data_IF_552778868957
#
_entry.id   IF_552778868957
#
_cell.length_a   1.000
_cell.length_b   1.000
_cell.length_c   1.000
_cell.angle_alpha   90.00
_cell.angle_beta   90.00
_cell.angle_gamma   90.00
#
_symmetry.space_group_name_H-M   'P 1'
#
loop_
_entity.id
_entity.type
_entity.pdbx_description
1 polymer ?
#
# COMPACT_ATOMS: atom_id res chain seq x y z
N UNK A 1 -2.43 -79.68 5.93
CA UNK A 1 -1.18 -78.50 5.75
C UNK A 1 -1.74 -77.37 4.05
N UNK A 2 -2.49 -76.56 4.72
CA UNK A 2 -2.98 -75.39 3.86
C UNK A 2 -1.81 -74.21 3.84
N UNK A 3 -0.76 -74.29 2.75
CA UNK A 3 -0.30 -72.86 2.61
C UNK A 3 -0.95 -71.78 2.27
N UNK A 4 -1.25 -70.74 3.46
CA UNK A 4 -1.38 -69.29 3.26
C UNK A 4 -0.80 -68.74 2.12
N UNK A 5 -1.34 -68.56 1.17
CA UNK A 5 -1.03 -67.10 0.20
C UNK A 5 -0.48 -66.12 0.51
N UNK A 6 0.64 -65.56 0.63
CA UNK A 6 0.95 -64.47 1.06
C UNK A 6 1.03 -63.46 0.18
N UNK A 7 0.32 -62.63 0.42
CA UNK A 7 -0.06 -61.05 -0.67
C UNK A 7 1.37 -60.75 -1.16
N UNK A 8 1.08 -60.29 -2.23
CA UNK A 8 1.83 -59.74 -3.18
C UNK A 8 1.75 -58.79 -3.42
N UNK A 9 1.01 -57.78 -2.55
CA UNK A 9 0.66 -55.94 -2.70
C UNK A 9 1.74 -55.36 -1.95
N UNK A 10 2.75 -56.20 -0.92
CA UNK A 10 3.71 -55.30 -0.04
C UNK A 10 5.06 -54.93 -0.48
N UNK A 11 5.67 -55.89 -1.53
CA UNK A 11 6.63 -55.34 -2.30
C UNK A 11 6.68 -54.23 -3.08
N UNK A 12 5.72 -54.29 -4.09
CA UNK A 12 5.42 -53.35 -4.93
C UNK A 12 5.07 -51.69 -3.96
N UNK A 13 4.54 -51.81 -3.01
CA UNK A 13 4.39 -50.34 -2.08
C UNK A 13 5.61 -50.25 -1.46
N UNK A 14 6.51 -51.57 -1.02
CA UNK A 14 8.01 -51.47 -0.47
C UNK A 14 8.76 -50.46 -1.39
N UNK A 15 8.59 -50.76 -2.47
CA UNK A 15 9.97 -50.17 -3.81
C UNK A 15 9.44 -49.00 -3.76
N UNK A 16 8.36 -48.51 -4.33
CA UNK A 16 8.12 -47.21 -3.96
C UNK A 16 8.36 -46.37 -2.89
N UNK A 17 8.22 -46.98 -1.82
CA UNK A 17 8.61 -46.04 -0.30
C UNK A 17 10.33 -45.81 -0.68
N UNK A 18 10.93 -46.76 -1.19
CA UNK A 18 12.17 -46.87 -1.09
C UNK A 18 13.04 -45.97 -2.46
N UNK A 19 12.42 -45.71 -3.16
CA UNK A 19 12.44 -44.53 -4.39
C UNK A 19 12.60 -43.54 -3.73
N UNK A 20 11.41 -43.18 -3.22
CA UNK A 20 10.92 -42.05 -2.32
C UNK A 20 12.07 -41.36 -1.64
N UNK A 21 12.46 -42.38 -0.82
CA UNK A 21 13.30 -42.02 0.43
C UNK A 21 15.09 -41.95 -0.12
N UNK A 22 15.27 -42.15 -1.23
CA UNK A 22 16.65 -42.43 -2.60
C UNK A 22 15.88 -40.44 -2.90
N UNK A 23 15.21 -40.09 -3.49
CA UNK A 23 14.94 -38.82 -4.17
C UNK A 23 14.41 -37.52 -2.93
N UNK A 24 14.08 -38.32 -1.67
CA UNK A 24 14.07 -37.31 -0.56
C UNK A 24 14.81 -35.68 -0.29
N UNK A 25 13.87 -34.84 -0.09
CA UNK A 25 15.03 -33.84 -0.32
C UNK A 25 15.62 -33.62 1.07
N UNK A 26 16.72 -32.56 1.35
CA UNK A 26 17.54 -32.50 2.62
C UNK A 26 16.54 -31.95 3.49
N UNK A 27 16.86 -32.74 4.92
CA UNK A 27 15.91 -32.67 5.90
C UNK A 27 15.35 -31.06 6.35
N UNK A 28 16.72 -29.90 6.03
CA UNK A 28 16.85 -28.68 6.52
C UNK A 28 16.24 -27.99 5.27
N UNK A 29 16.19 -28.34 4.24
CA UNK A 29 15.55 -27.61 2.59
C UNK A 29 14.05 -28.24 3.29
N UNK A 30 13.70 -29.26 3.42
CA UNK A 30 12.21 -29.52 3.76
C UNK A 30 11.68 -28.41 4.89
N UNK A 31 12.34 -28.62 5.90
CA UNK A 31 11.87 -27.57 7.12
C UNK A 31 11.82 -26.31 6.76
N UNK A 32 12.70 -25.93 6.13
CA UNK A 32 12.69 -24.20 5.45
C UNK A 32 11.16 -23.93 4.54
N UNK A 33 11.25 -24.95 3.42
CA UNK A 33 10.57 -24.70 2.44
C UNK A 33 8.68 -25.00 3.24
N UNK A 34 8.82 -25.73 3.91
CA UNK A 34 7.56 -26.31 5.06
C UNK A 34 7.31 -24.81 5.71
N UNK A 35 8.07 -24.52 6.77
CA UNK A 35 8.15 -23.38 7.32
C UNK A 35 7.45 -21.94 6.70
N UNK A 36 8.84 -21.93 5.64
CA UNK A 36 8.38 -20.76 4.70
C UNK A 36 6.91 -20.52 4.24
N UNK A 37 6.94 -22.06 3.30
CA UNK A 37 4.95 -21.72 3.07
C UNK A 37 4.14 -21.17 3.93
N UNK A 38 4.34 -22.18 5.37
CA UNK A 38 3.51 -21.80 6.21
C UNK A 38 3.32 -19.99 6.82
N UNK A 39 4.40 -19.84 6.75
CA UNK A 39 4.29 -18.49 7.42
C UNK A 39 3.49 -17.58 6.13
N UNK A 40 3.94 -18.08 4.99
CA UNK A 40 3.39 -17.14 3.64
C UNK A 40 1.93 -17.69 3.82
N UNK A 41 1.27 -18.45 4.13
CA UNK A 41 -0.35 -19.01 4.23
C UNK A 41 -0.66 -18.40 6.05
N UNK A 42 0.00 -17.66 6.23
CA UNK A 42 -0.20 -16.96 7.80
C UNK A 42 -1.84 -16.10 7.70
N UNK A 43 -2.62 -15.99 8.49
CA UNK A 43 -4.26 -14.40 8.23
C UNK A 43 -3.44 -13.82 7.69
N UNK A 44 -4.10 -13.37 6.74
CA UNK A 44 -4.63 -11.61 5.98
C UNK A 44 -5.21 -10.46 6.54
N UNK A 45 -4.76 -9.20 6.30
CA UNK A 45 -5.85 -8.37 6.30
C UNK A 45 -6.70 -8.43 5.57
N UNK A 46 -6.23 -8.63 4.27
CA UNK A 46 -6.59 -8.47 2.66
C UNK A 46 -7.01 -9.61 1.98
N UNK A 47 -7.71 -9.72 1.38
CA UNK A 47 -8.31 -10.87 0.45
C UNK A 47 -7.08 -10.90 -0.63
N UNK A 48 -6.27 -12.07 -1.11
CA UNK A 48 -5.61 -12.31 -1.68
C UNK A 48 -5.83 -13.36 -2.75
N UNK A 49 -5.66 -12.73 -4.13
CA UNK A 49 -5.52 -12.95 -5.35
C UNK A 49 -4.22 -14.33 -5.73
N UNK A 50 -4.81 -14.86 -6.23
CA UNK A 50 -4.29 -16.07 -6.17
C UNK A 50 -2.69 -16.20 -7.09
N UNK A 51 -2.44 -14.74 -7.98
CA UNK A 51 -1.36 -14.23 -8.17
C UNK A 51 -0.23 -13.73 -7.05
N UNK A 52 -1.26 -12.66 -6.23
CA UNK A 52 -0.34 -11.84 -4.98
C UNK A 52 0.06 -13.07 -4.33
N UNK A 53 -0.69 -14.02 -3.87
CA UNK A 53 0.14 -15.39 -2.67
C UNK A 53 0.59 -15.76 -3.52
N UNK A 54 0.88 -16.41 -4.86
CA UNK A 54 1.89 -17.14 -5.50
C UNK A 54 3.02 -16.33 -5.30
N UNK A 55 3.21 -15.23 -5.52
CA UNK A 55 4.34 -13.95 -5.16
C UNK A 55 5.14 -14.41 -4.23
N UNK A 56 4.33 -14.05 -3.19
CA UNK A 56 4.66 -13.73 -2.01
C UNK A 56 5.32 -15.54 -1.56
N UNK A 57 4.27 -16.41 -1.58
CA UNK A 57 5.04 -18.06 -1.28
C UNK A 57 6.48 -18.24 -1.87
N UNK A 58 6.32 -18.14 -2.89
CA UNK A 58 7.61 -18.36 -4.43
C UNK A 58 8.77 -17.57 -3.88
N UNK A 59 8.67 -16.41 -2.93
CA UNK A 59 9.62 -15.52 -2.72
C UNK A 59 10.28 -16.67 -1.47
N UNK A 60 9.23 -16.10 -0.15
CA UNK A 60 9.46 -16.90 0.96
C UNK A 60 9.95 -18.53 0.51
N UNK A 61 9.73 -19.36 0.17
CA UNK A 61 9.93 -20.54 -0.26
C UNK A 61 11.71 -20.77 -0.83
N UNK A 62 12.00 -19.38 -1.52
CA UNK A 62 13.38 -19.48 -2.21
C UNK A 62 14.22 -18.77 -1.08
N UNK A 63 13.70 -17.75 -0.27
CA UNK A 63 14.73 -17.29 0.84
C UNK A 63 14.68 -18.35 1.76
N UNK A 64 13.99 -19.41 2.11
CA UNK A 64 13.86 -20.53 2.75
C UNK A 64 15.04 -21.48 2.69
N UNK A 65 14.57 -21.53 1.18
CA UNK A 65 16.17 -22.68 0.81
C UNK A 65 16.89 -22.03 0.33
N UNK A 66 17.37 -20.58 0.17
CA UNK A 66 19.11 -19.93 0.39
C UNK A 66 19.43 -20.26 2.01
N UNK A 67 18.36 -19.32 2.76
CA UNK A 67 18.81 -19.86 4.30
C UNK A 67 19.17 -21.36 4.66
N UNK A 68 18.50 -22.18 4.30
CA UNK A 68 18.84 -23.91 4.14
C UNK A 68 20.20 -23.69 3.37
N UNK A 69 20.66 -23.18 2.40
CA UNK A 69 21.73 -23.49 1.82
C UNK A 69 23.25 -23.23 2.04
N UNK A 70 23.16 -22.04 3.13
CA UNK A 70 23.86 -21.39 3.52
C UNK A 70 24.22 -21.49 4.88
N UNK A 71 23.20 -22.29 5.63
CA UNK A 71 23.59 -23.32 6.93
C UNK A 71 23.96 -24.37 6.74
N UNK A 72 23.86 -25.28 5.55
CA UNK A 72 24.66 -26.71 4.95
C UNK A 72 25.97 -26.08 4.69
N UNK A 73 26.34 -24.91 3.97
CA UNK A 73 27.75 -24.53 3.49
C UNK A 73 28.56 -24.79 5.15
N UNK A 74 28.09 -24.07 6.26
CA UNK A 74 28.62 -23.20 7.69
C UNK A 74 28.35 -24.72 8.13
N UNK A 75 27.44 -25.73 8.32
CA UNK A 75 27.35 -26.89 9.22
C UNK A 75 28.09 -27.71 8.38
N UNK A 76 28.44 -27.80 6.97
CA UNK A 76 28.93 -28.96 6.61
C UNK A 76 30.73 -29.81 7.26
N UNK A 77 31.12 -28.25 7.95
CA UNK A 77 31.97 -29.34 8.93
C UNK A 77 32.12 -30.49 10.15
N UNK A 78 30.67 -30.51 9.97
CA UNK A 78 30.41 -31.64 11.48
C UNK A 78 28.77 -32.40 10.75
N UNK A 79 28.61 -32.32 9.37
CA UNK A 79 27.53 -33.04 9.11
C UNK A 79 27.55 -34.34 8.04
N UNK A 80 27.18 -35.87 9.26
CA UNK A 80 27.19 -36.83 8.54
C UNK A 80 25.99 -36.97 7.69
N UNK A 81 26.29 -37.89 6.34
CA UNK A 81 25.32 -38.17 5.86
C UNK A 81 23.44 -38.67 6.56
N UNK A 82 23.12 -38.15 6.57
CA UNK A 82 21.16 -38.65 7.10
C UNK A 82 21.10 -39.48 6.12
N UNK A 83 20.41 -40.35 7.46
CA UNK A 83 19.49 -41.32 6.44
C UNK A 83 18.19 -41.04 6.03
N UNK A 84 17.77 -41.89 4.89
CA UNK A 84 16.92 -41.96 4.10
C UNK A 84 15.49 -42.06 4.78
N UNK A 85 15.65 -42.71 6.05
CA UNK A 85 14.05 -42.55 6.91
C UNK A 85 14.01 -41.36 7.67
N UNK A 86 14.85 -40.61 7.96
CA UNK A 86 14.55 -39.20 8.56
C UNK A 86 14.27 -38.05 7.26
N UNK A 87 14.40 -37.79 6.06
CA UNK A 87 14.28 -36.97 5.09
C UNK A 87 12.90 -37.92 4.46
N UNK A 88 12.77 -39.11 4.58
CA UNK A 88 11.15 -39.45 4.07
C UNK A 88 10.35 -38.56 5.33
N UNK A 89 10.55 -38.84 6.75
CA UNK A 89 9.98 -38.18 7.69
C UNK A 89 9.45 -36.70 7.85
N UNK A 90 10.38 -36.06 7.66
CA UNK A 90 10.70 -34.61 7.21
C UNK A 90 9.78 -34.61 6.06
N UNK A 91 9.84 -34.91 4.69
CA UNK A 91 8.79 -34.65 3.84
C UNK A 91 7.46 -35.29 3.98
N UNK A 92 7.16 -36.27 4.87
CA UNK A 92 5.75 -36.27 5.18
C UNK A 92 5.00 -35.55 6.16
N UNK A 93 5.93 -34.94 7.37
CA UNK A 93 5.15 -34.05 8.29
C UNK A 93 5.13 -32.84 7.73
N UNK A 94 6.31 -32.50 6.42
CA UNK A 94 5.99 -31.13 5.76
C UNK A 94 4.35 -31.01 4.84
N UNK A 95 4.23 -32.41 4.14
CA UNK A 95 3.28 -32.34 3.21
C UNK A 95 1.78 -32.18 4.35
N UNK A 96 2.29 -32.78 5.52
CA UNK A 96 0.89 -32.76 6.41
C UNK A 96 0.72 -31.20 6.89
N UNK A 97 1.80 -30.34 7.40
CA UNK A 97 1.90 -29.74 7.98
C UNK A 97 1.28 -28.00 7.12
N UNK A 98 1.76 -28.44 5.50
CA UNK A 98 1.50 -27.36 4.41
C UNK A 98 0.03 -27.61 4.19
N UNK A 99 -0.64 -28.74 4.32
CA UNK A 99 -2.31 -29.36 4.32
C UNK A 99 -2.71 -28.43 5.09
N UNK A 100 -2.39 -28.51 6.51
CA UNK A 100 -2.88 -27.85 7.73
C UNK A 100 -2.81 -26.65 7.39
N UNK A 101 -2.08 -25.81 7.14
CA UNK A 101 -1.79 -24.46 6.79
C UNK A 101 -2.58 -24.16 5.26
N UNK A 102 -2.66 -24.84 3.91
CA UNK A 102 -3.75 -24.56 3.12
C UNK A 102 -5.05 -24.48 3.43
N UNK A 103 -5.16 -25.45 4.40
CA UNK A 103 -6.78 -25.52 4.79
C UNK A 103 -6.98 -24.18 6.14
N UNK A 104 -6.00 -23.99 6.89
CA UNK A 104 -6.60 -23.23 7.57
C UNK A 104 -6.38 -21.55 6.76
N UNK A 105 -5.33 -21.16 5.93
CA UNK A 105 -5.43 -19.95 4.88
C UNK A 105 -6.35 -19.89 4.21
N UNK A 106 -7.44 -21.28 3.32
CA UNK A 106 -8.39 -21.43 2.58
C UNK A 106 -10.17 -20.99 3.75
N UNK A 107 -9.76 -20.91 4.49
CA UNK A 107 -11.30 -20.92 5.74
C UNK A 107 -11.18 -19.64 6.00
N UNK A 108 -9.79 -18.94 6.49
CA UNK A 108 -9.29 -17.18 6.24
C UNK A 108 -9.94 -16.19 5.13
N UNK A 109 -9.32 -16.97 4.35
CA UNK A 109 -9.35 -16.36 3.09
C UNK A 109 -11.08 -16.53 2.82
N UNK A 110 -11.62 -17.27 2.84
CA UNK A 110 -13.41 -17.03 2.69
C UNK A 110 -14.24 -16.36 3.83
N UNK A 111 -13.84 -16.55 5.01
CA UNK A 111 -14.16 -15.35 5.88
C UNK A 111 -14.25 -14.45 5.43
N UNK A 112 -12.85 -13.93 5.63
CA UNK A 112 -12.19 -12.63 4.89
C UNK A 112 -13.18 -11.66 3.87
N UNK A 113 -13.37 -12.70 2.53
CA UNK A 113 -13.97 -12.64 0.94
C UNK A 113 -15.66 -12.72 1.42
N UNK A 114 -16.15 -12.98 2.67
CA UNK A 114 -17.40 -13.02 3.08
C UNK A 114 -18.02 -11.76 3.74
N UNK A 115 -17.04 -11.33 4.65
CA UNK A 115 -17.13 -10.24 5.38
C UNK A 115 -17.49 -9.39 4.64
N UNK A 116 -16.48 -9.34 3.17
CA UNK A 116 -15.88 -7.86 2.55
C UNK A 116 -16.82 -8.18 1.01
N UNK A 117 -17.74 -9.06 1.30
CA UNK A 117 -18.54 -9.19 -0.21
C UNK A 117 -17.96 -9.45 -1.54
N UNK A 118 -16.95 -9.70 -1.37
CA UNK A 118 -15.89 -10.56 -2.75
C UNK A 118 -16.22 -11.78 -2.77
N UNK A 119 -15.82 -11.99 -4.02
CA UNK A 119 -15.95 -13.50 -4.82
C UNK A 119 -15.23 -14.33 -3.66
N UNK A 120 -15.56 -15.41 -3.26
CA UNK A 120 -15.47 -16.34 -2.92
C UNK A 120 -14.00 -17.08 -3.87
N UNK A 121 -13.25 -18.06 -2.46
CA UNK A 121 -11.72 -18.74 -3.31
C UNK A 121 -13.20 -20.08 -3.70
N UNK A 122 -12.68 -19.58 -5.67
CA UNK A 122 -12.98 -20.99 -6.62
C UNK A 122 -11.50 -22.21 -6.70
N UNK A 123 -11.91 -23.43 -6.88
CA UNK A 123 -11.25 -24.47 -6.47
C UNK A 123 -10.11 -24.31 -7.36
N UNK A 124 -10.15 -23.73 -8.01
CA UNK A 124 -8.87 -23.44 -8.70
C UNK A 124 -7.59 -22.52 -8.50
N UNK A 125 -7.94 -21.64 -7.12
CA UNK A 125 -6.88 -20.99 -6.77
C UNK A 125 -5.61 -21.45 -6.11
N UNK A 126 -5.65 -22.16 -5.08
CA UNK A 126 -4.60 -23.20 -4.64
C UNK A 126 -3.50 -23.78 -5.45
N UNK A 127 -4.23 -24.20 -6.46
CA UNK A 127 -3.31 -24.84 -7.86
C UNK A 127 -2.73 -23.36 -8.61
N UNK A 128 -3.18 -22.61 -8.62
CA UNK A 128 -2.78 -21.76 -9.53
C UNK A 128 -1.28 -20.86 -8.22
N UNK A 129 -2.09 -20.73 -6.76
CA UNK A 129 -0.96 -20.64 -6.07
C UNK A 129 0.07 -21.76 -5.85
N UNK A 130 -0.19 -22.53 -6.29
CA UNK A 130 1.39 -23.90 -6.18
C UNK A 130 2.22 -23.56 -7.15
N UNK A 131 1.55 -23.50 -8.69
CA UNK A 131 2.19 -23.18 -9.85
C UNK A 131 2.78 -22.54 -9.77
N UNK A 132 2.35 -21.33 -9.98
CA UNK A 132 3.01 -19.83 -9.72
C UNK A 132 3.77 -19.64 -8.39
N UNK A 133 4.20 -20.40 -7.64
CA UNK A 133 5.11 -20.06 -6.64
C UNK A 133 6.16 -21.11 -6.66
N UNK A 134 5.81 -22.25 -7.41
CA UNK A 134 6.85 -23.14 -8.06
C UNK A 134 7.71 -22.14 -8.73
N UNK A 135 6.85 -21.91 -9.70
CA UNK A 135 7.66 -20.93 -11.26
C UNK A 135 8.46 -20.11 -10.84
N UNK A 136 7.94 -19.06 -9.74
CA UNK A 136 8.92 -17.95 -9.42
C UNK A 136 10.04 -18.81 -8.33
N UNK A 137 9.93 -19.81 -7.42
CA UNK A 137 10.88 -20.08 -6.88
C UNK A 137 11.92 -20.81 -7.92
N UNK A 138 11.77 -21.71 -8.39
CA UNK A 138 12.15 -22.50 -10.03
C UNK A 138 12.97 -21.27 -10.87
N UNK A 139 12.64 -19.96 -10.91
CA UNK A 139 13.04 -18.78 -11.88
C UNK A 139 13.83 -18.12 -11.23
N UNK A 140 13.81 -18.08 -9.68
CA UNK A 140 14.89 -17.07 -9.01
C UNK A 140 16.02 -17.75 -8.61
N UNK A 141 15.64 -19.23 -7.84
CA UNK A 141 16.85 -20.07 -8.00
C UNK A 141 17.95 -20.53 -9.57
N UNK A 142 16.90 -20.34 -10.78
CA UNK A 142 18.14 -20.63 -11.60
C UNK A 142 18.66 -19.70 -11.96
N UNK A 143 17.72 -18.77 -12.22
CA UNK A 143 18.72 -17.17 -12.27
C UNK A 143 19.93 -16.98 -11.35
N UNK A 144 20.15 -17.15 -10.06
CA UNK A 144 21.00 -17.31 -8.57
C UNK A 144 22.27 -18.39 -9.52
N UNK A 145 21.41 -19.26 -9.72
CA UNK A 145 22.82 -20.57 -10.17
C UNK A 145 23.19 -19.94 -11.17
N UNK A 146 23.00 -19.78 -12.43
CA UNK A 146 23.40 -18.78 -13.97
C UNK A 146 24.36 -17.54 -13.36
N UNK A 147 23.88 -16.66 -12.80
CA UNK A 147 24.81 -15.99 -11.93
C UNK A 147 26.30 -16.71 -11.32
N UNK A 148 25.73 -17.56 -10.20
CA UNK A 148 27.25 -18.25 -9.54
C UNK A 148 27.98 -19.04 -10.51
N UNK A 149 27.54 -19.34 -11.91
CA UNK A 149 28.06 -20.15 -12.75
C UNK A 149 29.09 -19.33 -13.79
N UNK A 150 28.50 -17.74 -14.16
CA UNK A 150 29.26 -17.07 -14.38
C UNK A 150 30.00 -16.40 -13.73
N UNK A 151 30.37 -16.10 -12.79
CA UNK A 151 31.24 -16.17 -11.34
C UNK A 151 32.41 -16.87 -11.47
N UNK A 152 31.73 -18.11 -11.33
CA UNK A 152 33.08 -19.23 -11.10
C UNK A 152 33.48 -19.09 -12.76
N UNK A 153 32.98 -18.83 -13.79
CA UNK A 153 33.54 -18.81 -15.45
C UNK A 153 34.53 -17.22 -15.57
N UNK A 154 34.05 -16.29 -14.89
CA UNK A 154 34.87 -15.48 -15.38
C UNK A 154 35.96 -14.88 -13.85
N UNK A 155 35.54 -15.35 -12.65
CA UNK A 155 36.85 -14.84 -11.92
C UNK A 155 35.78 -13.84 -11.05
N UNK A 156 35.78 -14.23 -9.12
CA UNK A 156 35.30 -13.18 -8.81
C UNK A 156 35.47 -11.19 -9.10
N UNK A 157 36.47 -11.28 -9.15
CA UNK A 157 37.15 -9.96 -9.26
C UNK A 157 36.73 -9.48 -10.71
N UNK A 158 36.51 -10.52 -11.94
CA UNK A 158 36.38 -9.97 -13.38
C UNK A 158 34.73 -9.68 -13.11
N UNK A 159 34.32 -10.46 -12.39
CA UNK A 159 32.53 -10.40 -12.36
C UNK A 159 32.07 -9.48 -11.79
N UNK A 160 32.87 -9.29 -10.23
CA UNK A 160 32.63 -8.33 -9.52
C UNK A 160 32.95 -6.30 -10.16
N UNK A 161 33.63 -6.49 -10.80
CA UNK A 161 34.54 -5.57 -11.44
C UNK A 161 33.27 -4.93 -12.68
N UNK A 162 32.72 -5.91 -13.71
CA UNK A 162 32.01 -5.92 -14.70
C UNK A 162 30.70 -5.51 -13.77
N UNK A 163 30.45 -6.31 -12.64
CA UNK A 163 28.73 -5.67 -11.75
C UNK A 163 28.89 -4.46 -11.70
N UNK A 164 30.18 -4.07 -10.87
CA UNK A 164 30.18 -2.21 -10.68
C UNK A 164 30.39 -1.74 -11.77
N UNK A 165 31.19 -1.99 -12.49
CA UNK A 165 30.61 -0.89 -14.37
C UNK A 165 29.04 -1.04 -14.52
N UNK A 166 29.40 -2.17 -14.76
CA UNK A 166 27.98 -2.06 -14.93
C UNK A 166 26.41 -1.13 -14.22
N UNK A 167 26.63 -1.22 -12.87
CA UNK A 167 25.97 -1.10 -12.07
C UNK A 167 25.78 0.97 -11.92
N UNK A 168 27.25 1.04 -11.86
CA UNK A 168 27.34 2.15 -12.05
C UNK A 168 27.46 2.91 -13.37
N UNK A 169 27.86 2.39 -14.47
CA UNK A 169 27.16 3.09 -15.25
C UNK A 169 26.02 2.98 -15.72
N UNK A 170 25.05 1.61 -15.15
CA UNK A 170 23.25 1.52 -15.41
C UNK A 170 23.09 2.67 -14.66
N UNK A 171 23.97 3.32 -12.99
CA UNK A 171 23.09 4.06 -12.32
C UNK A 171 23.18 5.28 -12.38
N UNK A 172 24.68 5.63 -13.31
CA UNK A 172 25.27 7.08 -13.83
C UNK A 172 24.70 7.56 -15.09
N UNK A 173 23.90 6.33 -15.70
CA UNK A 173 23.23 6.67 -17.26
C UNK A 173 21.82 6.65 -16.93
N UNK A 174 20.92 5.61 -15.79
CA UNK A 174 19.97 5.04 -15.59
C UNK A 174 19.33 6.26 -14.41
N UNK A 175 19.85 7.44 -13.32
CA UNK A 175 19.62 7.75 -12.21
C UNK A 175 18.96 9.06 -12.89
N UNK A 176 19.54 9.63 -13.66
CA UNK A 176 19.79 11.06 -14.86
C UNK A 176 18.93 10.89 -16.19
N UNK A 177 19.06 9.75 -16.51
CA UNK A 177 17.68 9.04 -17.70
C UNK A 177 16.11 8.54 -16.71
N UNK A 178 16.46 8.23 -15.66
CA UNK A 178 14.88 7.74 -15.07
C UNK A 178 14.57 9.22 -14.21
N UNK A 179 14.86 10.07 -13.92
CA UNK A 179 15.10 11.22 -13.37
C UNK A 179 14.05 12.19 -14.54
N UNK A 180 14.74 11.98 -15.52
CA UNK A 180 14.37 12.82 -17.26
C UNK A 180 13.48 11.88 -17.68
N UNK A 181 13.47 10.52 -18.27
CA UNK A 181 12.38 9.76 -18.72
C UNK A 181 11.33 9.85 -17.82
N UNK A 182 11.64 10.15 -16.25
CA UNK A 182 10.03 10.06 -15.18
C UNK A 182 9.32 11.48 -15.63
N UNK A 183 10.26 12.31 -15.82
CA UNK A 183 9.57 13.82 -16.33
C UNK A 183 9.45 13.80 -17.16
N UNK A 184 9.30 12.45 -18.22
CA UNK A 184 9.07 13.20 -19.45
C UNK A 184 7.97 12.17 -19.93
N UNK A 185 8.11 11.34 -19.24
CA UNK A 185 6.82 10.55 -19.59
C UNK A 185 5.78 10.81 -18.59
N UNK A 186 5.63 11.30 -17.37
CA UNK A 186 4.57 11.59 -16.72
C UNK A 186 4.57 12.99 -17.49
N UNK A 187 5.05 14.08 -18.01
CA UNK A 187 4.89 15.37 -18.88
C UNK A 187 4.62 14.81 -20.04
N UNK A 188 4.80 13.92 -20.92
CA UNK A 188 3.73 13.01 -21.99
C UNK A 188 2.57 12.47 -21.79
N UNK A 189 2.60 11.41 -20.87
CA UNK A 189 1.31 10.84 -20.06
C UNK A 189 0.14 12.41 -20.05
N UNK A 190 1.14 13.12 -18.81
CA UNK A 190 -0.08 14.49 -18.72
C UNK A 190 -0.09 14.92 -19.95
N UNK A 191 0.42 15.33 -20.84
CA UNK A 191 0.55 16.10 -22.19
C UNK A 191 -0.78 15.35 -23.14
N UNK A 192 -0.63 14.01 -22.99
CA UNK A 192 -1.34 13.20 -23.48
C UNK A 192 -2.60 13.28 -23.02
N UNK A 193 -3.17 13.49 -21.72
CA UNK A 193 -4.03 13.13 -21.27
C UNK A 193 -4.65 15.24 -21.32
N UNK A 194 -3.78 15.62 -21.28
CA UNK A 194 -3.94 16.79 -21.01
C UNK A 194 -4.87 17.19 -22.41
N UNK A 195 -4.44 16.95 -23.51
CA UNK A 195 -5.39 16.86 -24.71
C UNK A 195 -6.68 15.87 -25.15
N UNK A 196 -6.62 14.74 -24.55
CA UNK A 196 -7.58 13.68 -24.98
C UNK A 196 -8.77 14.32 -23.51
N UNK A 197 -8.43 15.07 -22.30
CA UNK A 197 -9.44 15.49 -21.42
C UNK A 197 -9.80 16.97 -21.57
N UNK A 198 -11.12 17.64 -21.93
CA UNK A 198 -10.95 19.08 -22.05
C UNK A 198 -11.20 19.31 -20.35
N UNK A 199 -10.46 21.12 -19.99
CA UNK A 199 -10.56 21.36 -18.35
C UNK A 199 -12.65 21.22 -18.47
N UNK A 200 -12.23 21.88 -17.00
CA UNK A 200 -14.01 21.87 -17.08
C UNK A 200 -14.87 23.30 -17.08
N UNK A 201 -15.70 23.65 -17.51
CA UNK A 201 -16.66 23.98 -18.89
C UNK A 201 -16.91 25.16 -17.11
N UNK A 202 -16.95 25.19 -15.79
CA UNK A 202 -17.33 25.78 -14.84
C UNK A 202 -16.06 26.79 -14.27
N UNK A 203 -15.91 28.16 -14.02
CA UNK A 203 -15.38 29.43 -13.12
C UNK A 203 -15.04 28.76 -11.86
N UNK A 204 -15.58 28.18 -10.85
CA UNK A 204 -15.80 27.33 -9.84
C UNK A 204 -14.57 26.49 -9.35
N UNK A 205 -14.18 25.69 -10.96
CA UNK A 205 -13.31 24.76 -11.15
C UNK A 205 -11.75 25.24 -10.85
N UNK A 206 -10.75 25.09 -10.43
CA UNK A 206 -9.81 25.26 -11.27
C UNK A 206 -9.36 24.48 -12.43
N UNK A 207 -8.20 25.29 -13.01
CA UNK A 207 -8.45 24.62 -14.85
C UNK A 207 -9.62 25.16 -15.57
N UNK A 208 -10.86 25.77 -15.10
CA UNK A 208 -12.05 25.87 -16.22
C UNK A 208 -11.74 27.55 -16.27
N UNK A 209 -12.54 28.50 -17.10
CA UNK A 209 -12.65 29.54 -17.56
C UNK A 209 -11.91 30.63 -16.40
N UNK A 210 -11.16 31.30 -16.92
CA UNK A 210 -10.40 32.38 -16.07
C UNK A 210 -9.49 31.83 -14.84
N UNK A 211 -9.13 30.58 -14.52
CA UNK A 211 -7.90 30.05 -13.39
C UNK A 211 -6.91 30.57 -13.86
N UNK A 212 -6.46 30.78 -12.75
CA UNK A 212 -5.25 31.22 -12.34
C UNK A 212 -4.32 29.83 -12.58
N UNK A 213 -5.07 29.22 -12.38
CA UNK A 213 -4.12 27.54 -12.79
C UNK A 213 -4.28 26.45 -13.80
N UNK A 214 -3.59 27.09 -14.61
CA UNK A 214 -3.97 26.34 -16.10
C UNK A 214 -4.33 24.81 -15.61
N UNK A 215 -4.87 24.06 -16.71
CA UNK A 215 -5.39 22.66 -16.83
C UNK A 215 -4.44 22.33 -16.66
N UNK A 216 -3.24 22.13 -17.50
CA UNK A 216 -2.03 21.28 -17.56
C UNK A 216 -0.96 21.27 -16.55
N UNK A 217 -1.19 22.35 -15.57
CA UNK A 217 -0.30 22.28 -14.60
C UNK A 217 -0.37 21.76 -12.90
N UNK A 218 -2.14 21.09 -13.35
CA UNK A 218 -2.99 20.66 -11.82
C UNK A 218 -2.27 18.61 -12.13
N UNK A 219 -1.56 18.49 -12.75
CA UNK A 219 -1.27 17.62 -12.90
C UNK A 219 -2.53 16.33 -12.47
N UNK A 220 -1.54 15.01 -13.16
CA UNK A 220 -3.26 13.17 -12.70
C UNK A 220 -3.82 13.91 -11.94
N UNK A 221 -3.82 13.80 -10.69
CA UNK A 221 -4.58 13.94 -9.69
C UNK A 221 -5.41 15.25 -9.26
N UNK A 222 -4.80 16.37 -9.85
CA UNK A 222 -5.50 17.59 -9.25
C UNK A 222 -6.70 17.76 -10.64
N UNK A 223 -6.39 17.14 -11.94
CA UNK A 223 -7.14 17.09 -13.13
C UNK A 223 -8.40 16.15 -12.67
N UNK A 224 -8.00 14.99 -11.61
CA UNK A 224 -9.33 13.85 -11.57
C UNK A 224 -10.01 14.74 -10.04
N UNK A 225 -9.56 15.40 -9.29
CA UNK A 225 -9.85 15.90 -8.25
C UNK A 225 -11.43 17.50 -8.93
N UNK A 226 -10.61 17.78 -9.05
CA UNK A 226 -11.67 18.46 -9.78
C UNK A 226 -12.29 18.52 -11.23
N UNK A 227 -12.42 17.56 -12.23
CA UNK A 227 -13.42 16.63 -13.04
C UNK A 227 -14.24 15.69 -12.77
N UNK A 228 -13.90 15.23 -11.37
CA UNK A 228 -14.75 14.65 -10.61
C UNK A 228 -16.34 14.92 -10.06
N UNK A 229 -17.31 13.79 -10.33
CA UNK A 229 -18.50 14.48 -10.90
C UNK A 229 -19.11 15.78 -9.15
N UNK A 230 -19.56 16.44 -9.36
CA UNK A 230 -19.75 17.80 -8.23
C UNK A 230 -21.25 18.17 -9.00
N UNK A 231 -21.77 19.02 -7.74
CA UNK A 231 -23.23 19.97 -8.10
C UNK A 231 -22.53 21.30 -8.41
N UNK A 232 -23.15 21.96 -8.93
CA UNK A 232 -22.73 22.99 -10.18
C UNK A 232 -22.50 24.23 -8.75
N UNK A 233 -22.87 24.32 -7.69
CA UNK A 233 -22.99 25.11 -6.28
C UNK A 233 -21.13 24.58 -5.79
N UNK A 234 -20.92 23.65 -5.96
CA UNK A 234 -19.55 23.42 -5.43
C UNK A 234 -18.31 24.34 -6.12
N UNK A 235 -17.39 24.49 -5.17
CA UNK A 235 -16.09 25.14 -5.27
C UNK A 235 -14.98 24.22 -5.12
N UNK A 236 -13.87 23.54 -6.17
CA UNK A 236 -12.94 23.17 -6.26
C UNK A 236 -11.39 23.65 -6.68
N UNK A 237 -10.34 23.72 -5.81
CA UNK A 237 -9.42 24.66 -6.30
C UNK A 237 -8.11 23.64 -5.93
N UNK A 238 -7.50 23.29 -6.68
CA UNK A 238 -6.40 22.76 -6.55
C UNK A 238 -4.82 23.12 -7.38
N UNK A 239 -3.75 23.58 -6.62
CA UNK A 239 -2.20 23.89 -7.12
C UNK A 239 -1.76 22.62 -7.33
N UNK A 240 -1.48 22.39 -8.88
CA UNK A 240 -0.31 21.02 -8.85
C UNK A 240 1.05 21.76 -8.48
N UNK A 241 2.53 20.79 -8.54
CA UNK A 241 3.67 21.12 -8.59
C UNK A 241 4.41 22.19 -9.79
N UNK A 242 3.70 21.96 -10.94
CA UNK A 242 4.34 22.99 -11.92
C UNK A 242 3.83 24.41 -12.13
N UNK A 243 2.44 24.75 -11.05
CA UNK A 243 1.90 25.69 -10.90
C UNK A 243 2.74 27.07 -10.35
N UNK A 244 3.35 26.52 -9.51
CA UNK A 244 4.43 27.44 -9.03
C UNK A 244 5.91 26.63 -8.41
N UNK A 245 6.97 27.91 -8.48
CA UNK A 245 8.25 27.14 -8.42
C UNK A 245 8.43 26.97 -7.02
N UNK A 246 7.79 26.59 -6.08
CA UNK A 246 8.31 26.87 -4.67
C UNK A 246 6.91 26.91 -3.50
N UNK A 247 6.96 26.12 -2.44
CA UNK A 247 5.56 26.03 -2.10
C UNK A 247 5.16 27.28 -1.76
N UNK A 248 5.59 28.29 -1.13
CA UNK A 248 5.16 29.60 -0.72
C UNK A 248 4.72 30.76 -1.82
N UNK A 249 4.89 30.58 -2.88
CA UNK A 249 4.47 30.72 -4.65
C UNK A 249 2.91 30.08 -4.75
N UNK A 250 2.98 28.81 -4.38
CA UNK A 250 2.12 27.67 -4.49
C UNK A 250 0.79 28.02 -3.61
N UNK A 251 1.07 28.34 -2.87
CA UNK A 251 -0.08 28.42 -1.78
C UNK A 251 -0.45 30.09 -1.59
N UNK A 252 0.07 30.68 -2.00
CA UNK A 252 -0.21 32.57 -2.61
C UNK A 252 -1.41 32.45 -3.83
N UNK A 253 -0.88 31.39 -4.99
CA UNK A 253 -1.38 30.95 -6.07
C UNK A 253 -3.09 29.94 -5.63
N UNK A 254 -2.83 29.11 -4.19
CA UNK A 254 -4.01 28.41 -3.86
C UNK A 254 -4.98 29.41 -3.04
N UNK A 255 -4.36 30.30 -2.72
CA UNK A 255 -5.11 31.40 -1.83
C UNK A 255 -6.01 32.65 -2.98
N UNK A 256 -5.30 33.14 -3.92
CA UNK A 256 -5.66 33.75 -5.10
C UNK A 256 -6.77 33.32 -5.70
N UNK A 257 -6.67 31.97 -6.48
CA UNK A 257 -7.24 30.84 -7.29
C UNK A 257 -8.77 30.51 -5.92
N UNK A 258 -8.33 30.20 -4.92
CA UNK A 258 -10.05 30.10 -4.54
C UNK A 258 -10.17 31.17 -3.94
N UNK A 259 -10.27 32.30 -4.15
CA UNK A 259 -11.05 33.89 -3.84
C UNK A 259 -11.24 34.23 -5.54
N UNK A 260 -10.61 33.46 -6.16
CA UNK A 260 -11.36 33.87 -7.79
C UNK A 260 -12.52 33.02 -7.84
N UNK A 261 -12.66 31.74 -7.24
CA UNK A 261 -13.50 30.73 -7.71
C UNK A 261 -14.66 30.80 -7.03
N UNK A 262 -14.81 31.56 -5.71
CA UNK A 262 -15.81 32.14 -5.02
C UNK A 262 -15.62 31.68 -3.87
N UNK A 263 -14.55 30.75 -3.30
CA UNK A 263 -14.61 29.63 -2.27
C UNK A 263 -14.71 30.45 -0.84
N UNK A 264 -14.41 31.50 -0.59
CA UNK A 264 -14.45 32.80 0.24
C UNK A 264 -15.82 32.98 0.97
N UNK A 265 -16.85 32.81 -0.11
CA UNK A 265 -18.51 33.13 -0.42
C UNK A 265 -19.13 32.13 -0.01
N UNK A 266 -18.55 30.34 0.38
CA UNK A 266 -19.20 29.50 0.61
C UNK A 266 -19.28 29.73 2.47
N UNK A 267 -20.31 29.01 2.98
CA UNK A 267 -20.41 28.78 4.14
C UNK A 267 -19.30 27.98 4.57
N UNK A 268 -18.57 26.71 3.92
CA UNK A 268 -17.88 25.79 4.71
C UNK A 268 -16.67 25.68 3.52
N UNK A 269 -15.60 25.96 3.77
CA UNK A 269 -13.82 25.19 3.40
C UNK A 269 -13.34 24.67 3.99
N UNK A 270 -13.13 23.58 3.08
CA UNK A 270 -12.28 22.22 3.41
C UNK A 270 -10.67 22.13 2.92
N UNK A 271 -10.19 22.25 4.17
CA UNK A 271 -8.54 22.51 2.97
C UNK A 271 -7.89 21.18 3.34
N UNK A 272 -7.85 20.17 2.11
CA UNK A 272 -7.85 19.17 1.66
C UNK A 272 -6.36 18.40 1.97
N UNK A 273 -5.94 17.83 2.54
CA UNK A 273 -3.97 18.12 2.31
C UNK A 273 -4.76 16.19 1.99
N UNK A 274 -3.27 16.60 0.68
CA UNK A 274 -3.14 15.42 -0.39
C UNK A 274 -2.54 14.24 -0.01
N UNK A 275 -2.49 12.84 -0.58
CA UNK A 275 -1.47 11.79 -0.11
C UNK A 275 -0.44 12.33 -1.26
N UNK A 276 1.08 11.49 -0.96
CA UNK A 276 2.61 12.04 -1.55
C UNK A 276 2.62 12.48 -2.28
N UNK A 277 1.23 11.77 -3.79
CA UNK A 277 1.24 12.07 -4.69
C UNK A 277 0.39 13.41 -5.46
N UNK A 278 -0.65 13.42 -4.66
CA UNK A 278 -1.44 14.62 -4.87
C UNK A 278 -3.05 14.09 -4.68
N UNK A 279 -2.60 12.81 -4.91
CA UNK A 279 -4.14 12.23 -4.62
C UNK A 279 -5.15 12.65 -3.83
N UNK A 280 -6.21 12.71 -3.78
CA UNK A 280 -7.33 13.01 -2.85
C UNK A 280 -8.19 12.05 -3.23
N UNK A 281 -9.11 11.13 -2.35
CA UNK A 281 -10.42 10.49 -2.55
C UNK A 281 -11.47 10.91 -3.06
N UNK A 282 -11.85 10.56 -3.75
CA UNK A 282 -13.03 11.14 -4.79
C UNK A 282 -14.29 11.08 -3.86
N UNK A 283 -14.13 10.02 -3.27
CA UNK A 283 -15.20 9.48 -2.30
C UNK A 283 -15.23 10.39 -1.18
N UNK A 284 -14.20 10.71 -0.43
CA UNK A 284 -14.14 12.11 0.68
C UNK A 284 -15.05 13.48 -0.24
N UNK A 285 -14.35 13.79 -1.06
CA UNK A 285 -14.98 14.80 -2.02
C UNK A 285 -16.66 14.72 -2.20
N UNK A 286 -16.98 13.77 -2.50
CA UNK A 286 -18.37 13.17 -2.58
C UNK A 286 -18.95 13.27 -1.17
N UNK A 287 -18.93 12.75 -0.16
CA UNK A 287 -18.78 12.81 0.94
C UNK A 287 -18.76 14.44 1.97
N UNK A 288 -18.40 15.38 1.53
CA UNK A 288 -17.54 16.65 2.25
C UNK A 288 -19.00 17.23 1.71
N UNK A 289 -19.31 16.85 -0.28
CA UNK A 289 -20.29 18.31 -0.58
C UNK A 289 -21.32 17.73 -0.27
N UNK A 290 -21.90 16.48 0.38
CA UNK A 290 -23.06 15.37 0.52
C UNK A 290 -23.36 16.22 2.06
N UNK A 291 -22.18 16.25 2.51
CA UNK A 291 -22.34 16.86 4.68
C UNK A 291 -22.46 18.24 4.54
N UNK A 292 -22.38 18.86 3.74
CA UNK A 292 -22.76 20.65 3.35
C UNK A 292 -23.60 21.44 2.31
N UNK A 293 -24.01 19.97 1.97
CA UNK A 293 -25.44 20.03 0.77
C UNK A 293 -25.25 21.54 -0.03
N UNK A 294 -23.66 21.22 -0.89
CA UNK A 294 -22.93 21.67 -1.87
C UNK A 294 -23.12 23.00 -1.90
N UNK A 295 -22.76 23.46 -0.33
CA UNK A 295 -22.10 25.18 0.37
C UNK A 295 -20.67 24.43 0.97
N UNK A 296 -19.85 24.42 0.23
CA UNK A 296 -18.67 24.14 0.28
C UNK A 296 -17.80 24.92 -1.05
N UNK A 297 -16.43 25.28 -0.19
CA UNK A 297 -15.23 24.90 -1.37
C UNK A 297 -14.26 23.97 -0.74
N UNK A 298 -13.60 23.57 -1.76
CA UNK A 298 -12.26 22.72 -1.01
C UNK A 298 -11.04 23.41 -2.08
N UNK A 299 -10.19 22.99 -1.03
CA UNK A 299 -8.85 23.57 -1.57
C UNK A 299 -7.63 22.84 -1.36
N UNK A 300 -6.94 22.58 -2.27
CA UNK A 300 -5.72 21.32 -1.89
C UNK A 300 -4.30 21.74 -2.83
N UNK A 301 -3.03 21.90 -2.06
CA UNK A 301 -2.15 21.75 -2.86
C UNK A 301 -1.02 20.66 -3.09
N UNK A 302 -0.68 20.31 -4.01
CA UNK A 302 0.57 18.90 -4.22
C UNK A 302 2.14 19.42 -3.64
N UNK A 303 2.15 18.77 -2.88
CA UNK A 303 3.33 19.14 -2.10
C UNK A 303 4.65 17.78 -2.77
N UNK A 304 4.28 16.81 -3.03
CA UNK A 304 5.34 15.89 -3.97
C UNK A 304 5.08 15.05 -4.80
N UNK A 305 5.68 14.25 -5.56
CA UNK A 305 5.16 13.59 -6.93
C UNK A 305 5.22 11.95 -6.48
N UNK A 306 6.18 11.59 -5.27
CA UNK A 306 6.58 10.09 -5.05
C UNK A 306 5.27 9.46 -4.66
N UNK A 307 5.46 8.15 -4.48
CA UNK A 307 4.22 7.43 -4.12
C UNK A 307 4.02 7.02 -2.55
N UNK A 308 2.79 7.50 -2.23
CA UNK A 308 2.31 7.94 -1.00
C UNK A 308 2.84 6.49 0.27
N UNK A 309 3.01 5.34 0.06
CA UNK A 309 4.05 4.76 1.08
C UNK A 309 5.73 4.86 1.14
N UNK A 310 5.99 5.88 -0.17
CA UNK A 310 7.57 5.87 -0.40
C UNK A 310 7.71 7.44 0.80
N UNK A 311 6.64 8.16 0.03
CA UNK A 311 6.87 9.66 0.92
C UNK A 311 6.52 9.34 2.43
N UNK A 312 5.59 8.33 2.83
CA UNK A 312 5.30 7.85 4.73
C UNK A 312 6.62 7.82 5.14
N UNK A 313 7.35 6.54 4.27
CA UNK A 313 8.88 6.01 4.97
C UNK A 313 9.78 7.34 4.85
N UNK A 314 9.72 8.53 3.97
CA UNK A 314 10.65 9.46 4.06
C UNK A 314 10.56 10.68 3.77
N UNK A 315 9.39 10.98 3.85
CA UNK A 315 9.12 12.32 3.63
C UNK A 315 7.64 12.92 4.52
N UNK A 316 7.51 12.42 5.94
CA UNK A 316 6.07 12.87 6.28
C UNK A 316 6.89 14.49 6.57
N UNK A 317 7.70 15.36 6.40
CA UNK A 317 7.84 16.72 6.94
C UNK A 317 6.98 17.93 5.84
N UNK A 318 7.33 17.17 4.76
CA UNK A 318 6.78 18.09 3.59
C UNK A 318 5.36 18.50 3.50
N UNK A 319 4.89 17.25 3.68
CA UNK A 319 3.32 17.25 4.01
C UNK A 319 2.55 18.20 4.98
N UNK A 320 3.66 18.12 6.65
CA UNK A 320 3.38 18.96 7.67
C UNK A 320 3.28 20.31 7.06
N UNK A 321 4.68 20.74 6.11
CA UNK A 321 4.62 21.79 6.12
C UNK A 321 3.64 22.24 5.36
N UNK A 322 3.17 21.89 4.24
CA UNK A 322 2.48 22.06 3.29
C UNK A 322 1.14 22.59 3.42
N UNK A 323 0.87 21.60 4.32
CA UNK A 323 -0.65 21.65 5.16
C UNK A 323 -0.92 22.78 6.55
N UNK A 324 0.44 23.06 7.24
CA UNK A 324 0.06 24.15 8.30
C UNK A 324 0.03 25.40 7.17
N UNK A 325 1.19 25.53 6.03
CA UNK A 325 1.55 26.60 5.60
C UNK A 325 -0.22 27.32 4.73
N UNK A 326 -0.74 26.08 3.93
CA UNK A 326 -1.99 26.07 3.38
C UNK A 326 -3.32 26.43 4.18
N UNK A 327 -2.90 26.32 5.38
CA UNK A 327 -4.42 26.11 6.19
C UNK A 327 -4.54 27.43 7.29
N UNK A 328 -2.85 28.29 7.52
CA UNK A 328 -2.49 29.41 7.99
C UNK A 328 -2.75 30.41 6.94
N UNK A 329 -2.75 30.39 5.40
CA UNK A 329 -2.61 31.42 5.13
C UNK A 329 -4.10 31.38 4.53
N UNK A 330 -5.23 30.67 4.20
CA UNK A 330 -6.62 30.38 4.68
C UNK A 330 -7.62 31.05 5.49
N UNK A 331 -7.02 30.84 6.82
CA UNK A 331 -7.36 31.53 7.78
C UNK A 331 -7.38 32.54 8.05
N UNK A 332 -6.10 33.14 7.49
CA UNK A 332 -5.84 34.57 7.25
C UNK A 332 -6.60 35.47 6.48
N UNK A 333 -6.53 34.73 5.55
CA UNK A 333 -7.83 35.22 4.25
C UNK A 333 -9.10 35.78 5.13
N UNK A 334 -9.70 34.47 5.37
CA UNK A 334 -10.63 34.47 6.03
C UNK A 334 -11.28 35.35 7.16
N UNK A 335 -10.08 35.56 8.16
CA UNK A 335 -9.83 36.23 9.00
C UNK A 335 -10.35 37.95 8.24
N UNK A 336 -9.97 38.50 7.24
CA UNK A 336 -10.01 39.82 7.23
C UNK A 336 -11.24 39.78 6.30
N UNK A 337 -12.39 38.83 5.98
CA UNK A 337 -13.88 39.44 6.13
C UNK A 337 -14.04 39.23 7.26
N UNK A 338 -15.30 39.78 7.06
CA UNK A 338 -16.51 40.55 8.06
C UNK A 338 -17.25 38.99 8.70
N UNK A 339 -17.37 38.81 9.95
CA UNK A 339 -17.88 38.11 10.98
C UNK A 339 -19.10 37.12 10.39
N UNK A 340 -20.19 37.36 9.85
CA UNK A 340 -21.07 37.05 9.13
C UNK A 340 -20.79 36.46 7.79
N UNK A 341 -19.75 36.54 6.84
CA UNK A 341 -19.47 36.34 5.82
C UNK A 341 -17.83 35.25 5.83
N UNK A 342 -17.69 35.18 6.97
CA UNK A 342 -16.27 34.16 7.28
C UNK A 342 -16.76 32.86 6.69
N UNK A 343 -16.40 32.17 6.47
CA UNK A 343 -16.40 30.55 6.48
C UNK A 343 -16.14 29.85 7.37
N UNK A 344 -16.60 28.95 7.54
CA UNK A 344 -16.13 27.69 8.80
C UNK A 344 -14.69 27.07 8.16
N UNK A 345 -13.74 27.20 8.63
CA UNK A 345 -12.49 26.17 7.64
C UNK A 345 -12.58 24.92 8.75
N UNK A 346 -12.61 23.42 7.90
CA UNK A 346 -12.59 22.24 8.65
C UNK A 346 -10.93 21.98 7.43
N UNK A 347 -10.54 20.77 7.89
CA UNK A 347 -9.24 19.73 7.69
C UNK A 347 -9.54 18.35 7.26
N UNK A 348 -9.02 18.13 6.29
CA UNK A 348 -9.45 16.76 6.11
C UNK A 348 -8.21 16.13 5.17
N UNK A 349 -7.91 14.62 5.64
CA UNK A 349 -6.45 13.89 5.12
C UNK A 349 -6.43 12.57 5.19
N UNK A 350 -6.63 11.60 4.39
CA UNK A 350 -6.12 10.89 4.41
C UNK A 350 -4.76 9.98 3.93
N UNK A 351 -4.54 8.98 5.02
CA UNK A 351 -3.32 8.15 5.26
C UNK A 351 -2.25 9.13 5.77
N UNK A 352 -0.84 9.59 4.86
CA UNK A 352 -0.19 10.70 4.93
C UNK A 352 -0.48 11.88 4.81
N UNK A 353 -1.90 12.38 4.35
CA UNK A 353 -2.62 13.29 4.65
C UNK A 353 -3.03 13.38 5.50
N UNK A 354 -3.25 12.58 6.49
CA UNK A 354 -4.17 12.91 7.63
C UNK A 354 -3.23 13.11 8.97
N UNK A 355 -1.78 12.68 8.30
CA UNK A 355 -0.31 12.90 9.33
C UNK A 355 -0.41 14.59 9.06
N UNK A 356 -0.48 15.44 7.64
CA UNK A 356 0.08 16.55 7.52
C UNK A 356 -1.58 17.38 7.98
N UNK A 357 -2.65 16.75 7.93
CA UNK A 357 -3.28 17.66 8.31
C UNK A 357 -3.83 17.71 9.72
N UNK A 358 -3.77 17.17 10.74
CA UNK A 358 -3.64 16.64 11.95
C UNK A 358 -2.39 17.93 12.43
N UNK A 359 -1.09 18.01 11.57
CA UNK A 359 0.04 19.13 12.21
C UNK A 359 -0.46 20.05 11.98
N UNK A 360 -1.41 20.56 11.20
CA UNK A 360 -1.98 21.62 10.77
C UNK A 360 -3.02 22.61 11.90
N UNK A 361 -3.60 21.58 13.02
CA UNK A 361 -4.16 21.86 14.03
C UNK A 361 -3.20 22.82 14.87
N UNK A 362 -3.97 23.95 15.14
CA UNK A 362 -3.01 24.69 16.39
C UNK A 362 -2.14 25.68 15.76
N UNK A 363 -1.21 25.48 14.05
CA UNK A 363 -0.69 26.39 13.87
C UNK A 363 -0.51 27.65 13.55
N UNK A 364 -2.46 27.93 12.91
CA UNK A 364 -3.28 29.68 12.99
C UNK A 364 -4.35 29.30 13.65
N UNK A 365 -4.55 28.49 14.49
CA UNK A 365 -5.76 28.90 15.09
C UNK A 365 -6.47 26.95 15.05
N UNK A 366 -7.49 26.74 15.69
CA UNK A 366 -8.24 25.72 15.69
C UNK A 366 -9.53 25.69 14.16
N UNK A 367 -9.18 24.38 14.05
CA UNK A 367 -10.48 24.20 12.86
C UNK A 367 -11.69 23.90 13.34
N UNK A 368 -12.92 24.50 12.84
CA UNK A 368 -13.95 23.97 13.13
C UNK A 368 -14.65 22.53 13.17
N UNK A 369 -13.98 21.53 12.59
CA UNK A 369 -13.61 19.92 12.77
C UNK A 369 -12.59 19.24 11.87
N UNK A 370 -12.61 18.34 11.93
CA UNK A 370 -11.60 17.23 11.01
C UNK A 370 -11.63 16.13 10.75
N UNK A 371 -11.37 15.25 9.98
CA UNK A 371 -11.50 14.21 9.69
C UNK A 371 -10.30 13.80 9.31
N UNK A 372 -9.56 12.27 9.81
CA UNK A 372 -8.56 11.58 9.59
C UNK A 372 -8.69 10.29 9.21
N UNK A 373 -8.67 9.93 8.07
CA UNK A 373 -8.97 8.93 7.84
C UNK A 373 -7.76 7.75 7.42
N UNK A 374 -7.81 7.02 7.65
CA UNK A 374 -6.43 5.31 8.18
C UNK A 374 -5.05 6.34 8.52
N UNK A 375 -4.91 6.79 9.42
CA UNK A 375 -3.84 7.86 9.85
C UNK A 375 -3.03 6.27 9.79
N UNK A 376 -1.76 6.33 9.57
CA UNK A 376 -0.36 5.75 9.78
C UNK A 376 -0.30 5.45 11.25
N UNK A 377 -0.15 4.28 11.57
CA UNK A 377 -0.10 4.15 13.37
C UNK A 377 -0.24 5.08 14.26
N UNK A 378 -1.38 5.31 14.43
CA UNK A 378 -2.00 6.14 15.99
C UNK A 378 -0.75 7.22 16.07
N UNK A 379 -1.37 8.70 15.30
CA UNK A 379 -0.37 9.58 15.77
C UNK A 379 -1.14 11.11 15.36
N UNK A 380 -2.82 10.78 15.34
CA UNK A 380 -3.56 11.77 15.17
C UNK A 380 -4.29 12.25 16.21
N UNK A 381 -4.52 13.77 16.59
CA UNK A 381 -5.47 14.40 17.62
C UNK A 381 -6.98 13.34 17.32
N UNK A 382 -7.64 13.95 18.64
CA UNK A 382 -9.42 13.37 18.20
C UNK A 382 -10.07 14.12 18.96
N UNK A 383 -9.45 15.35 19.82
CA UNK A 383 -10.38 16.39 20.27
C UNK A 383 -10.74 17.11 18.60
N UNK A 384 -11.93 17.36 18.72
CA UNK A 384 -12.53 18.08 17.62
C UNK A 384 -12.11 17.11 16.58
N UNK A 385 -11.78 16.33 16.23
CA UNK A 385 -11.35 15.26 15.05
C UNK A 385 -12.11 13.73 14.99
N UNK A 386 -12.50 13.81 13.63
CA UNK A 386 -12.89 12.48 13.34
C UNK A 386 -12.04 11.47 12.88
N UNK A 387 -11.64 10.58 13.53
CA UNK A 387 -10.81 9.23 12.89
C UNK A 387 -11.26 8.11 12.86
N UNK A 388 -11.00 7.93 10.97
CA UNK A 388 -11.93 6.79 10.86
C UNK A 388 -10.24 5.87 10.38
N UNK A 389 -10.33 4.61 10.92
CA UNK A 389 -9.61 3.56 11.11
C UNK A 389 -10.54 2.66 10.46
N UNK A 390 -10.03 1.49 9.80
CA UNK A 390 -10.69 0.00 9.54
C UNK A 390 -9.48 -1.11 10.15
N UNK A 391 -10.07 -2.14 10.80
CA UNK A 391 -8.68 -2.91 11.52
C UNK A 391 -8.67 -3.90 10.17
N UNK A 392 -9.19 -3.75 9.11
CA UNK A 392 -8.36 -4.60 7.54
C UNK A 392 -7.47 -3.59 6.79
N UNK A 393 -7.43 -2.29 7.58
CA UNK A 393 -6.49 -1.80 6.74
C UNK A 393 -4.86 -1.95 7.31
N UNK A 394 -4.25 -2.16 6.73
CA UNK A 394 -2.62 -2.33 6.85
C UNK A 394 -1.55 -0.96 6.84
N UNK A 395 -2.14 0.07 6.77
CA UNK A 395 -1.60 1.40 7.01
C UNK A 395 -1.36 1.73 8.33
N UNK A 396 -3.15 1.26 9.03
CA UNK A 396 -3.10 1.28 10.14
C UNK A 396 -2.08 0.61 11.38
N UNK A 397 -2.37 -0.33 10.95
CA UNK A 397 -1.29 -1.70 11.54
C UNK A 397 0.72 -1.33 11.36
N UNK A 398 0.74 -0.89 10.12
CA UNK A 398 2.09 -0.95 9.91
C UNK A 398 2.86 0.29 10.89
N UNK A 399 3.58 -0.47 11.40
CA UNK A 399 4.75 0.29 11.97
C UNK A 399 6.10 -0.78 12.34
N UNK A 400 7.16 -0.32 12.52
CA UNK A 400 8.37 -0.75 13.04
C UNK A 400 7.73 -1.57 14.87
N UNK A 401 7.02 -0.95 15.49
CA UNK A 401 6.86 -1.95 16.58
C UNK A 401 5.82 -3.29 16.27
N UNK A 402 5.53 -3.33 15.26
CA UNK A 402 4.75 -4.66 14.84
C UNK A 402 5.51 -5.82 15.35
N UNK A 403 6.81 -5.41 14.98
CA UNK A 403 7.77 -6.87 14.98
C UNK A 403 8.15 -8.00 16.15
N UNK A 404 7.77 -6.41 17.07
CA UNK A 404 7.79 -7.13 18.57
C UNK A 404 6.43 -6.39 19.32
N UNK A 405 5.06 -5.88 18.66
CA UNK A 405 4.46 -5.62 20.04
C UNK A 405 3.04 -5.36 19.11
N UNK A 406 1.89 -5.89 19.86
CA UNK A 406 0.92 -6.18 18.41
C UNK A 406 0.58 -4.91 18.11
N UNK A 407 -0.30 -4.54 17.11
CA UNK A 407 -1.07 -2.90 16.85
C UNK A 407 -2.28 -2.75 17.82
N UNK A 408 -2.25 -1.01 17.75
CA UNK A 408 -3.25 -0.84 18.63
C UNK A 408 -4.39 -0.33 17.81
N UNK A 409 -5.54 -1.01 18.51
CA UNK A 409 -6.97 -0.94 17.39
C UNK A 409 -7.74 -0.89 18.03
N UNK A 410 -7.95 0.27 19.53
CA UNK A 410 -8.34 0.64 20.49
C UNK A 410 -9.64 1.40 19.77
N UNK A 411 -9.33 2.49 18.82
CA UNK A 411 -10.12 3.72 18.15
C UNK A 411 -10.35 2.60 16.62
N UNK A 412 -10.25 1.59 15.90
CA UNK A 412 -10.12 1.36 14.86
C UNK A 412 -11.68 0.44 14.86
N UNK A 413 -12.57 0.56 13.57
CA UNK A 413 -13.90 0.04 13.12
C UNK A 413 -13.43 -1.80 12.45
N UNK A 414 -14.30 -2.38 13.81
CA UNK A 414 -13.85 -3.63 13.44
C UNK A 414 -14.80 -3.96 11.85
N UNK A 415 -14.17 -3.90 10.69
CA UNK A 415 -14.91 -4.39 9.34
C UNK A 415 -14.54 -5.60 8.83
N UNK A 416 -13.94 -6.60 9.60
CA UNK A 416 -13.30 -7.40 8.71
C UNK A 416 -12.67 -8.35 9.78
N UNK A 417 -12.94 -10.05 9.34
CA UNK A 417 -11.82 -10.80 10.98
C UNK A 417 -10.56 -10.60 11.17
N UNK A 418 -10.49 -9.72 12.31
CA UNK A 418 -9.23 -9.37 13.11
C UNK A 418 -7.80 -10.86 12.65
N UNK A 419 -7.20 -10.81 12.09
CA UNK A 419 -6.22 -12.09 12.29
C UNK A 419 -5.15 -11.75 13.84
N UNK A 420 -4.92 -12.99 14.39
CA UNK A 420 -3.66 -12.74 15.73
C UNK A 420 -2.39 -12.09 15.24
N UNK A 421 -2.26 -11.30 16.47
CA UNK A 421 -0.97 -10.99 15.86
C UNK A 421 0.29 -12.14 16.07
N UNK A 422 1.48 -11.91 15.44
CA UNK A 422 2.01 -13.01 15.68
C UNK A 422 3.28 -12.21 14.69
N UNK A 423 4.24 -12.02 16.12
CA UNK A 423 5.63 -11.38 16.35
C UNK A 423 6.54 -11.53 15.18
N UNK A 424 6.81 -10.72 14.33
CA UNK A 424 8.05 -10.69 13.08
C UNK A 424 6.82 -11.24 12.05
N UNK A 425 6.30 -12.19 12.04
CA UNK A 425 5.19 -12.47 10.91
C UNK A 425 4.12 -11.64 10.27
N UNK A 426 3.77 -11.05 11.03
CA UNK A 426 2.36 -10.35 10.91
C UNK A 426 3.16 -8.64 10.58
N UNK A 427 4.59 -8.32 11.17
CA UNK A 427 5.17 -7.53 10.42
C UNK A 427 5.32 -7.15 9.04
N UNK A 428 5.92 -8.98 8.27
CA UNK A 428 6.10 -8.92 7.28
C UNK A 428 4.78 -9.11 6.01
N UNK A 429 3.58 -9.81 7.16
CA UNK A 429 2.61 -9.95 5.97
C UNK A 429 1.87 -8.42 5.98
N UNK A 430 1.34 -7.69 6.96
CA UNK A 430 1.26 -6.24 6.88
C UNK A 430 2.06 -5.13 5.97
N UNK A 431 3.98 -5.21 5.34
CA UNK A 431 4.31 -4.85 4.52
C UNK A 431 3.90 -4.97 3.25
N UNK A 432 3.91 -6.26 3.05
CA UNK A 432 3.81 -6.90 1.79
C UNK A 432 2.05 -6.42 1.11
N UNK A 433 0.79 -5.71 2.29
CA UNK A 433 -0.66 -5.86 2.32
C UNK A 433 -0.58 -4.32 2.00
N UNK A 434 0.39 -3.28 2.38
CA UNK A 434 0.59 -2.40 2.17
C UNK A 434 0.76 -2.14 0.53
N UNK A 435 0.95 -2.71 -0.14
CA UNK A 435 1.06 -2.37 -1.57
C UNK A 435 -0.21 -2.45 -2.00
N UNK A 436 -1.21 -3.25 -1.65
CA UNK A 436 -2.81 -3.40 -2.12
C UNK A 436 -3.65 -2.98 -1.46
N UNK A 437 -3.13 -1.75 -0.76
CA UNK A 437 -4.28 -1.68 1.04
C UNK A 437 -5.54 -0.90 0.20
N UNK A 438 -5.49 -0.21 -1.18
CA UNK A 438 -6.47 0.12 -1.87
C UNK A 438 -7.25 -0.49 -2.45
N UNK A 439 -6.68 -2.06 -2.55
CA UNK A 439 -7.50 -2.65 -3.35
C UNK A 439 -8.84 -3.76 -2.52
N UNK A 440 -9.30 -3.07 -1.80
CA UNK A 440 -10.59 -3.25 -0.80
C UNK A 440 -11.75 -2.88 -1.47
N UNK A 441 -12.98 -3.96 -1.00
CA UNK A 441 -14.64 -2.80 -1.40
C UNK A 441 -14.29 -1.69 -0.49
N UNK A 442 -14.90 -0.59 -0.85
CA UNK A 442 -15.57 0.67 0.05
C UNK A 442 -16.06 0.60 1.73
N UNK A 443 -15.18 1.05 2.87
CA UNK A 443 -15.67 0.53 4.04
C UNK A 443 -14.39 -0.51 4.44
N UNK A 444 -13.74 -0.85 3.71
CA UNK A 444 -12.19 -1.91 4.07
C UNK A 444 -11.55 -1.76 3.83
N UNK A 445 -10.02 -1.92 4.49
CA UNK A 445 -8.72 -1.72 3.78
C UNK A 445 -8.46 -0.04 3.92
N UNK A 446 -8.04 0.33 3.05
CA UNK A 446 -7.48 1.89 3.30
C UNK A 446 -8.88 2.67 2.49
N UNK A 447 -9.84 1.69 2.02
CA UNK A 447 -10.78 2.79 1.87
C UNK A 447 -11.86 2.98 2.53
N UNK A 448 -12.36 3.81 2.61
CA UNK A 448 -13.21 4.50 3.48
C UNK A 448 -14.53 4.75 3.42
N UNK A 449 -14.65 5.27 2.38
CA UNK A 449 -15.81 6.00 1.16
C UNK A 449 -16.61 7.20 1.46
N UNK A 450 -17.86 6.88 1.38
CA UNK A 450 -18.19 9.11 1.54
C UNK A 450 -17.99 9.22 2.68
N UNK A 451 -18.18 8.25 3.69
CA UNK A 451 -17.88 8.56 5.08
C UNK A 451 -16.89 9.16 5.51
N UNK A 452 -16.26 9.67 4.82
CA UNK A 452 -15.00 10.14 4.99
C UNK A 452 -15.09 11.58 5.09
N UNK A 453 -15.84 12.47 4.29
CA UNK A 453 -17.05 13.65 4.01
C UNK A 453 -17.61 13.83 5.08
N UNK A 454 -19.17 13.05 5.36
CA UNK A 454 -20.25 12.56 5.60
C UNK A 454 -19.96 12.37 7.42
N UNK A 455 -18.86 12.53 8.00
CA UNK A 455 -18.64 12.18 9.36
C UNK A 455 -17.62 13.55 10.00
N UNK A 456 -17.24 14.62 9.20
CA UNK A 456 -17.18 15.51 9.20
C UNK A 456 -17.87 16.10 10.13
N UNK A 457 -17.32 16.51 11.46
CA UNK A 457 -17.80 17.09 12.79
C UNK A 457 -17.92 18.85 12.46
N UNK A 458 -18.97 19.00 13.13
CA UNK A 458 -19.40 20.46 13.56
C UNK A 458 -18.28 21.40 14.11
N UNK A 459 -18.47 22.95 14.44
CA UNK A 459 -17.96 23.72 15.17
C UNK A 459 -17.41 23.63 16.58
N UNK A 460 -18.53 23.09 16.92
CA UNK A 460 -18.79 22.66 18.53
C UNK A 460 -19.05 21.01 19.11
N UNK A 461 -18.21 20.01 18.36
CA UNK A 461 -17.69 18.58 18.32
C UNK A 461 -16.49 18.58 19.60
#
# INVERSE_FOLDING_TARGET
MTAVERSTVAPAVAGWIRALAGAAPRTASTIAVTMATAISLAPSLLPRGAAAQAVLTGVFVTLGLACAAVWHRLASARSCAQPPARRTRAALYGVVLVGCAVTQAHRWQTELRTAMGVDSVGTGHWLAVLTGAAAIAVGIVGAGRLVATAIRRAGTRRFVAATVVTVTTAAGWAVPASATHLAHADRSHDAIAVVAEPGPDSAAMSGGPGSLTPWATLGTHGRRFVTAPARESVVRTYVGLDAAPDLDSRIDLAVRELDRAGGFDKGHLVVSVPTGSGWIDAAAVEGLEQRFDGDVAEVAVQYSAAPSWVTYVFDRRAAEQSARALYGAVVERAARLSPERRPRVYLYGQSLGAIGAAAAIGSAGSPCGAVFAGPPAAGVPRAGATVLANTSDPVVWWSPRLLVQPPDLDAARVDAPVPPWLPLISFVQTTVELLVSLDAPAGHGHRYGADQGTAMPGCDS
#
